data_IF_614446874103
#
_entry.id   IF_614446874103
#
_cell.length_a   1.000
_cell.length_b   1.000
_cell.length_c   1.000
_cell.angle_alpha   90.00
_cell.angle_beta   90.00
_cell.angle_gamma   90.00
#
_symmetry.space_group_name_H-M   'P 1'
#
loop_
_entity.id
_entity.type
_entity.pdbx_description
1 polymer ?
#
# COMPACT_ATOMS: atom_id res chain seq x y z
N UNK A 1 36.94 -20.61 -27.79
CA UNK A 1 35.97 -19.24 -28.16
C UNK A 1 35.64 -19.35 -26.46
N UNK A 2 36.28 -18.53 -25.41
CA UNK A 2 36.08 -18.15 -23.60
C UNK A 2 34.91 -16.88 -24.25
N UNK A 3 33.54 -16.89 -24.50
CA UNK A 3 32.77 -15.80 -24.38
C UNK A 3 32.91 -15.93 -22.49
N UNK A 4 32.67 -14.38 -22.25
CA UNK A 4 32.34 -14.05 -20.94
C UNK A 4 31.28 -15.18 -20.44
N UNK A 5 31.30 -16.42 -20.05
CA UNK A 5 30.51 -17.24 -19.76
C UNK A 5 29.51 -16.41 -17.79
N UNK A 6 28.60 -15.83 -17.83
CA UNK A 6 27.85 -15.73 -16.75
C UNK A 6 28.38 -16.57 -15.82
N UNK A 7 28.71 -16.04 -14.53
CA UNK A 7 29.67 -17.04 -13.31
C UNK A 7 28.31 -17.57 -12.79
N UNK A 8 26.89 -17.65 -12.88
CA UNK A 8 25.87 -18.46 -12.51
C UNK A 8 26.26 -19.64 -13.77
N UNK A 9 26.52 -19.58 -14.45
CA UNK A 9 26.63 -20.83 -15.95
C UNK A 9 27.73 -21.66 -15.81
N UNK A 10 28.76 -20.95 -15.03
CA UNK A 10 30.15 -22.08 -14.77
C UNK A 10 29.47 -23.37 -14.38
N UNK A 11 28.76 -23.64 -13.60
CA UNK A 11 28.28 -24.36 -12.43
C UNK A 11 27.62 -25.38 -13.92
N UNK A 12 27.20 -24.71 -14.48
CA UNK A 12 25.92 -26.05 -15.33
C UNK A 12 27.04 -26.33 -16.60
N UNK A 13 28.48 -25.87 -17.13
CA UNK A 13 28.91 -26.27 -17.56
C UNK A 13 29.84 -27.24 -17.26
N UNK A 14 30.50 -27.03 -16.08
CA UNK A 14 30.94 -28.23 -15.26
C UNK A 14 30.42 -29.39 -15.07
N UNK A 15 29.00 -29.03 -14.46
CA UNK A 15 28.00 -30.38 -14.41
C UNK A 15 28.26 -30.81 -16.20
N UNK A 16 28.15 -30.30 -16.96
CA UNK A 16 27.71 -30.88 -17.93
C UNK A 16 28.96 -31.43 -18.55
N UNK A 17 30.00 -31.38 -18.38
CA UNK A 17 31.45 -32.00 -18.30
C UNK A 17 31.29 -33.50 -17.71
N UNK A 18 31.29 -33.10 -16.35
CA UNK A 18 31.21 -34.18 -15.68
C UNK A 18 30.07 -35.50 -16.05
N UNK A 19 28.81 -35.21 -16.93
CA UNK A 19 27.82 -35.94 -16.85
C UNK A 19 27.29 -35.87 -18.01
N UNK A 20 28.07 -36.49 -19.35
CA UNK A 20 27.71 -36.13 -20.96
C UNK A 20 26.82 -37.05 -21.24
N UNK A 21 26.47 -37.88 -20.44
CA UNK A 21 25.17 -38.70 -21.15
C UNK A 21 23.71 -38.09 -20.62
N UNK A 22 23.93 -37.20 -19.80
CA UNK A 22 22.43 -36.59 -19.34
C UNK A 22 23.04 -34.80 -19.91
N UNK A 23 23.22 -34.78 -20.35
CA UNK A 23 23.43 -32.80 -21.55
C UNK A 23 21.93 -32.40 -21.48
N UNK A 24 21.34 -33.10 -22.41
CA UNK A 24 20.01 -32.56 -22.66
C UNK A 24 19.04 -32.42 -21.81
N UNK A 25 19.08 -33.47 -20.78
CA UNK A 25 18.13 -33.32 -19.63
C UNK A 25 18.69 -32.19 -19.04
N UNK A 26 20.07 -31.76 -18.33
CA UNK A 26 20.61 -30.95 -17.90
C UNK A 26 20.53 -29.32 -18.55
N UNK A 27 20.26 -29.29 -19.46
CA UNK A 27 20.04 -28.05 -20.38
C UNK A 27 18.22 -27.81 -20.07
N UNK A 28 17.62 -29.07 -20.31
CA UNK A 28 16.43 -28.70 -20.31
C UNK A 28 15.60 -28.32 -19.17
N UNK A 29 16.49 -28.99 -18.41
CA UNK A 29 15.68 -28.93 -16.63
C UNK A 29 16.37 -27.07 -16.38
N UNK A 30 17.46 -26.59 -16.88
CA UNK A 30 17.65 -25.43 -16.11
C UNK A 30 16.89 -24.32 -16.79
N UNK A 31 17.02 -24.88 -18.22
CA UNK A 31 16.20 -23.90 -19.05
C UNK A 31 14.87 -23.61 -18.40
N UNK A 32 13.84 -24.60 -18.24
CA UNK A 32 12.96 -24.70 -17.40
C UNK A 32 12.98 -23.67 -16.08
N UNK A 33 13.68 -23.73 -15.59
CA UNK A 33 14.08 -23.35 -14.13
C UNK A 33 14.43 -21.41 -14.08
N UNK A 34 15.02 -21.45 -15.37
CA UNK A 34 15.70 -20.08 -15.59
C UNK A 34 14.19 -19.63 -16.02
N UNK A 35 13.79 -20.01 -17.21
CA UNK A 35 12.26 -19.08 -17.38
C UNK A 35 10.81 -19.21 -16.81
N UNK A 36 11.14 -19.83 -15.52
CA UNK A 36 9.78 -19.97 -14.69
C UNK A 36 10.44 -18.78 -13.42
N UNK A 37 11.73 -18.79 -13.37
CA UNK A 37 12.02 -17.18 -12.33
C UNK A 37 11.76 -15.90 -13.31
N UNK A 38 12.35 -16.02 -14.21
CA UNK A 38 12.24 -14.57 -15.27
C UNK A 38 10.62 -14.51 -14.79
N UNK A 39 9.35 -15.61 -15.32
CA UNK A 39 8.35 -15.39 -15.29
C UNK A 39 7.87 -14.82 -13.48
N UNK A 40 8.41 -15.36 -12.48
CA UNK A 40 8.17 -14.59 -11.44
C UNK A 40 8.52 -13.40 -10.98
N UNK A 41 10.03 -12.85 -11.49
CA UNK A 41 10.42 -11.11 -11.57
C UNK A 41 9.22 -10.63 -12.64
N UNK A 42 8.91 -10.92 -13.83
CA UNK A 42 7.97 -10.31 -14.31
C UNK A 42 7.04 -9.98 -13.39
N UNK A 43 6.13 -10.76 -13.07
CA UNK A 43 4.64 -10.92 -12.00
C UNK A 43 5.20 -10.13 -11.11
N UNK A 44 6.10 -10.57 -10.36
CA UNK A 44 6.10 -9.42 -9.19
C UNK A 44 6.11 -8.26 -9.53
N UNK A 45 7.22 -7.56 -10.34
CA UNK A 45 6.71 -6.43 -11.01
C UNK A 45 5.36 -6.12 -11.24
N UNK A 46 4.83 -6.68 -11.88
CA UNK A 46 3.10 -6.42 -12.32
C UNK A 46 2.71 -6.10 -11.04
N UNK A 47 2.55 -6.83 -9.91
CA UNK A 47 2.19 -6.72 -8.44
C UNK A 47 2.63 -5.62 -7.75
N UNK A 48 3.55 -5.22 -7.82
CA UNK A 48 3.83 -4.16 -7.75
C UNK A 48 3.49 -3.06 -7.77
N UNK A 49 3.10 -3.03 -9.47
CA UNK A 49 2.76 -1.89 -10.19
C UNK A 49 1.05 -1.72 -9.43
N UNK A 50 0.19 -2.83 -9.32
CA UNK A 50 -1.18 -3.18 -8.78
C UNK A 50 -1.09 -2.38 -7.51
N UNK A 51 -0.07 -2.78 -6.47
CA UNK A 51 -0.11 -2.68 -5.41
C UNK A 51 -0.06 -1.21 -4.94
N UNK A 52 0.92 -0.41 -5.92
CA UNK A 52 1.45 0.74 -5.74
C UNK A 52 -0.27 1.60 -5.99
N UNK A 53 -1.13 1.28 -7.02
CA UNK A 53 -1.77 1.94 -7.34
C UNK A 53 -3.27 1.74 -6.42
N UNK A 54 -3.70 0.28 -5.78
CA UNK A 54 -4.39 0.23 -4.92
C UNK A 54 -4.06 0.60 -3.43
N UNK A 55 -3.19 0.88 -3.30
CA UNK A 55 -2.36 1.55 -2.31
C UNK A 55 -2.62 2.92 -1.97
N UNK A 56 -2.95 3.72 -3.24
CA UNK A 56 -2.74 5.08 -3.43
C UNK A 56 -4.43 5.53 -3.46
N UNK A 57 -4.91 4.56 -3.97
CA UNK A 57 -6.19 4.60 -3.79
C UNK A 57 -7.38 4.62 -2.16
N UNK A 58 -6.48 3.89 -1.32
CA UNK A 58 -6.67 3.37 -0.23
C UNK A 58 -6.33 4.41 0.92
N UNK A 59 -5.56 5.55 0.13
CA UNK A 59 -5.13 6.47 1.27
C UNK A 59 -6.12 7.11 1.05
N UNK A 60 -6.19 8.10 -0.04
CA UNK A 60 -7.68 8.96 -0.45
C UNK A 60 -8.59 8.68 0.59
N UNK A 61 -9.34 6.96 0.08
CA UNK A 61 -10.44 6.96 1.01
C UNK A 61 -10.37 6.94 2.28
N UNK A 62 -9.00 6.60 3.05
CA UNK A 62 -8.68 7.02 4.53
C UNK A 62 -8.75 8.47 4.61
N UNK A 63 -8.58 9.31 3.65
CA UNK A 63 -8.52 10.69 4.29
C UNK A 63 -9.63 11.66 4.23
N UNK A 64 -10.51 11.24 3.09
CA UNK A 64 -11.57 11.16 3.19
C UNK A 64 -12.56 11.09 4.01
N UNK A 65 -12.47 9.76 4.82
CA UNK A 65 -13.11 9.14 5.83
C UNK A 65 -12.81 9.65 6.99
N UNK A 66 -11.24 10.43 7.51
CA UNK A 66 -10.63 11.23 8.42
C UNK A 66 -11.56 12.50 8.75
N UNK A 67 -11.77 12.91 7.60
CA UNK A 67 -12.22 14.68 6.88
C UNK A 67 -13.73 14.54 7.74
N UNK A 68 -14.67 13.71 6.96
CA UNK A 68 -15.67 13.33 7.49
C UNK A 68 -16.01 13.03 8.83
N UNK A 69 -15.25 12.16 9.40
CA UNK A 69 -15.31 11.48 10.66
C UNK A 69 -14.64 12.91 11.97
N UNK A 70 -14.07 13.86 11.07
CA UNK A 70 -13.36 14.84 12.13
C UNK A 70 -14.44 16.17 11.88
N UNK A 71 -15.33 16.33 10.79
CA UNK A 71 -16.39 17.20 10.52
C UNK A 71 -17.53 16.89 11.33
N UNK A 72 -17.84 15.63 11.32
CA UNK A 72 -19.08 15.12 12.04
C UNK A 72 -18.65 15.41 13.50
N UNK A 73 -17.44 15.04 14.32
CA UNK A 73 -16.87 15.61 15.73
C UNK A 73 -17.11 17.27 15.74
N UNK A 74 -16.95 18.06 14.88
CA UNK A 74 -16.84 19.20 15.07
C UNK A 74 -18.43 19.60 14.97
N UNK A 75 -19.33 19.14 14.36
CA UNK A 75 -20.79 19.58 14.51
C UNK A 75 -21.47 19.00 15.68
N UNK A 76 -20.69 18.13 15.96
CA UNK A 76 -20.87 16.92 17.58
C UNK A 76 -20.76 18.29 18.90
N UNK A 77 -19.64 18.49 18.61
CA UNK A 77 -18.85 19.27 19.46
C UNK A 77 -19.43 20.93 19.73
N UNK A 78 -19.79 21.30 18.33
CA UNK A 78 -20.48 22.83 18.35
C UNK A 78 -21.97 22.68 18.85
N UNK A 79 -23.02 21.53 18.35
CA UNK A 79 -23.93 21.19 19.13
C UNK A 79 -23.94 21.42 20.56
N UNK A 80 -23.29 20.44 21.43
CA UNK A 80 -23.07 20.57 23.00
C UNK A 80 -22.44 21.78 23.15
N UNK A 81 -21.61 22.82 22.38
CA UNK A 81 -21.60 23.97 23.34
C UNK A 81 -22.93 24.93 22.77
N UNK A 82 -23.46 24.92 21.59
CA UNK A 82 -24.75 25.77 21.64
C UNK A 82 -25.91 25.30 22.75
N UNK A 83 -26.09 23.82 23.39
CA UNK A 83 -26.77 23.30 23.88
C UNK A 83 -26.26 23.89 25.58
N UNK A 84 -25.10 24.27 25.98
CA UNK A 84 -24.51 24.63 27.20
C UNK A 84 -24.34 26.26 26.94
N UNK A 85 -24.55 26.72 25.95
CA UNK A 85 -24.98 28.45 26.01
C UNK A 85 -26.12 28.69 26.02
N UNK A 86 -26.88 27.65 25.64
CA UNK A 86 -28.43 27.69 26.34
C UNK A 86 -28.60 27.62 27.62
N UNK A 87 -28.29 26.78 27.94
CA UNK A 87 -28.19 26.36 29.38
C UNK A 87 -27.56 27.60 29.87
N UNK A 88 -26.79 28.66 29.56
CA UNK A 88 -25.98 29.80 30.47
C UNK A 88 -27.11 30.67 30.28
N UNK A 89 -27.68 31.02 28.83
CA UNK A 89 -29.02 31.91 28.63
C UNK A 89 -30.19 31.64 29.26
N UNK A 90 -30.72 30.38 30.25
CA UNK A 90 -31.56 30.25 31.14
C UNK A 90 -31.93 31.48 31.75
N UNK A 91 -32.15 32.44 31.12
CA UNK A 91 -32.94 33.83 32.06
C UNK A 91 -33.65 33.47 32.96
N UNK A 92 -32.80 33.75 34.23
CA UNK A 92 -34.18 33.67 35.74
C UNK A 92 -35.22 34.69 35.57
N UNK A 93 -36.28 34.98 34.80
CA UNK A 93 -36.96 35.81 35.51
C UNK A 93 -37.53 35.75 36.67
N UNK A 94 -37.60 36.68 37.68
CA UNK A 94 -38.37 36.33 39.05
C UNK A 94 -39.73 36.80 38.80
N UNK A 95 -40.70 36.04 39.04
CA UNK A 95 -41.92 36.25 38.72
C UNK A 95 -42.04 36.37 39.95
N UNK A 96 -43.11 37.55 39.94
CA UNK A 96 -43.67 38.46 41.26
C UNK A 96 -44.76 37.72 41.44
N UNK A 97 -44.50 36.69 42.72
CA UNK A 97 -45.46 36.31 43.49
C UNK A 97 -46.66 35.18 43.49
N UNK A 98 -46.64 33.93 43.37
CA UNK A 98 -47.80 33.08 43.91
C UNK A 98 -48.12 32.16 42.30
N UNK A 99 -46.99 31.55 41.75
CA UNK A 99 -47.64 29.97 41.34
C UNK A 99 -46.01 29.47 40.33
N UNK A 100 -45.47 29.13 40.71
CA UNK A 100 -43.70 28.70 39.73
C UNK A 100 -44.02 27.65 39.14
N UNK A 101 -44.42 28.71 37.56
CA UNK A 101 -44.90 27.76 36.44
C UNK A 101 -43.22 27.92 36.11
N UNK A 102 -42.13 27.45 36.60
CA UNK A 102 -40.70 27.04 35.74
C UNK A 102 -41.06 26.50 34.59
N UNK A 103 -40.84 27.33 33.94
CA UNK A 103 -40.49 26.65 32.88
C UNK A 103 -39.05 27.00 32.41
N UNK A 104 -38.38 25.72 33.24
CA UNK A 104 -37.07 25.18 33.54
C UNK A 104 -36.92 24.84 32.02
N UNK A 105 -36.40 25.70 31.25
CA UNK A 105 -35.77 24.77 29.68
C UNK A 105 -34.45 23.62 30.48
N UNK A 106 -34.29 23.78 31.19
CA UNK A 106 -33.19 22.60 31.83
C UNK A 106 -34.14 21.40 32.24
N UNK A 107 -35.06 20.91 31.97
CA UNK A 107 -36.23 20.04 32.68
C UNK A 107 -35.66 18.97 30.84
N UNK A 108 -35.60 20.37 30.29
CA UNK A 108 -35.69 19.28 28.16
C UNK A 108 -34.38 19.44 27.17
N UNK A 109 -33.19 19.93 28.81
CA UNK A 109 -31.58 19.41 27.89
C UNK A 109 -31.33 18.16 28.65
N UNK A 110 -30.87 17.35 27.97
CA UNK A 110 -30.42 16.31 28.24
C UNK A 110 -29.34 16.27 29.22
N UNK A 111 -29.31 15.59 30.19
CA UNK A 111 -28.19 15.87 31.59
C UNK A 111 -27.25 14.98 31.54
N UNK A 112 -26.83 14.14 30.45
CA UNK A 112 -25.80 13.46 30.14
C UNK A 112 -24.13 13.82 30.17
N UNK A 113 -23.22 13.40 31.00
CA UNK A 113 -22.33 13.45 30.88
C UNK A 113 -21.22 13.81 30.03
N UNK A 114 -21.53 12.83 28.42
CA UNK A 114 -20.79 12.58 27.71
C UNK A 114 -21.20 14.28 26.43
N UNK A 115 -22.29 15.54 27.08
CA UNK A 115 -22.31 16.49 26.90
C UNK A 115 -21.16 17.44 27.34
N UNK A 116 -21.18 17.43 28.33
CA UNK A 116 -20.50 18.02 29.15
C UNK A 116 -18.64 17.57 28.81
N UNK A 117 -18.52 16.80 28.70
CA UNK A 117 -17.40 15.88 28.43
C UNK A 117 -16.92 16.35 27.10
N UNK A 118 -18.05 16.41 25.84
CA UNK A 118 -17.68 16.57 24.22
C UNK A 118 -17.27 18.44 24.08
N UNK A 119 -18.29 19.47 24.95
CA UNK A 119 -18.07 20.43 25.14
C UNK A 119 -16.63 21.10 25.55
N UNK A 120 -15.87 20.21 26.77
CA UNK A 120 -14.79 21.10 26.79
C UNK A 120 -13.52 20.38 25.73
N UNK A 121 -13.87 20.04 24.51
CA UNK A 121 -13.05 20.05 23.70
C UNK A 121 -13.02 21.21 22.82
N UNK A 122 -11.91 21.69 22.02
CA UNK A 122 -11.92 22.80 20.91
C UNK A 122 -13.27 22.56 19.78
N UNK A 123 -13.68 23.53 19.73
CA UNK A 123 -14.67 22.85 18.46
C UNK A 123 -13.67 22.84 17.28
N UNK A 124 -13.68 21.83 16.67
CA UNK A 124 -12.82 21.45 15.01
C UNK A 124 -14.07 22.16 14.10
N UNK A 125 -13.78 23.32 13.18
CA UNK A 125 -14.29 23.76 12.69
C UNK A 125 -14.29 23.03 10.98
N UNK A 126 -14.81 23.52 9.91
CA UNK A 126 -14.85 22.88 8.57
C UNK A 126 -13.13 23.15 8.58
N UNK A 127 -12.76 24.42 8.23
CA UNK A 127 -11.74 24.32 8.25
C UNK A 127 -10.29 23.87 9.31
N UNK A 128 -10.50 23.78 10.40
CA UNK A 128 -9.68 22.87 10.98
C UNK A 128 -9.13 21.66 10.73
N UNK A 129 -10.67 20.99 10.44
CA UNK A 129 -10.85 19.64 10.12
C UNK A 129 -10.44 19.47 8.53
N UNK A 130 -10.55 20.14 7.81
CA UNK A 130 -10.00 19.96 6.16
C UNK A 130 -8.56 20.21 6.45
N UNK A 131 -7.73 20.67 7.26
CA UNK A 131 -6.78 21.11 7.73
C UNK A 131 -5.73 20.07 7.37
N UNK A 132 -6.46 19.05 9.05
CA UNK A 132 -5.66 18.04 9.77
C UNK A 132 -6.31 16.82 8.41
N UNK A 133 -7.18 17.17 8.01
CA UNK A 133 -7.44 15.95 7.11
C UNK A 133 -6.57 16.21 5.74
N UNK A 134 -5.78 16.78 5.33
CA UNK A 134 -4.85 17.32 4.59
C UNK A 134 -3.34 17.49 5.01
N UNK A 135 -3.10 17.12 6.57
CA UNK A 135 -1.84 17.19 7.13
C UNK A 135 -1.70 15.37 7.09
N UNK A 136 -2.57 14.46 7.06
CA UNK A 136 -3.15 13.00 7.47
C UNK A 136 -2.46 12.82 5.97
N UNK A 137 -3.06 13.07 4.54
CA UNK A 137 -2.73 12.96 3.56
C UNK A 137 -1.74 13.05 2.90
N UNK A 138 -1.25 14.15 3.04
CA UNK A 138 0.52 14.51 3.08
C UNK A 138 1.52 13.91 3.63
N UNK A 139 0.97 13.11 4.69
CA UNK A 139 1.81 12.85 5.66
C UNK A 139 1.53 11.01 4.94
N UNK A 140 0.37 10.54 4.56
CA UNK A 140 0.21 9.20 4.07
C UNK A 140 1.35 9.30 2.76
N UNK A 141 1.29 10.19 2.20
CA UNK A 141 1.89 10.53 0.96
C UNK A 141 3.11 10.13 1.19
N UNK A 142 3.90 11.21 1.70
CA UNK A 142 5.46 11.00 2.35
C UNK A 142 5.64 9.80 2.64
N UNK A 143 5.69 9.35 3.87
CA UNK A 143 5.13 7.86 3.72
C UNK A 143 5.46 6.72 2.94
N UNK A 144 4.36 6.89 1.63
CA UNK A 144 3.99 6.12 0.74
C UNK A 144 5.42 6.65 -0.13
N UNK A 145 5.54 7.53 -0.20
CA UNK A 145 7.18 8.19 -1.17
C UNK A 145 8.23 7.49 -0.91
N UNK A 146 8.35 7.28 0.73
CA UNK A 146 9.52 6.50 1.26
C UNK A 146 9.64 5.15 0.73
N UNK A 147 8.14 4.46 0.98
CA UNK A 147 8.22 3.17 0.36
C UNK A 147 8.35 3.19 -0.81
N UNK A 148 7.88 3.84 -1.57
CA UNK A 148 8.06 3.40 -2.77
C UNK A 148 9.16 3.45 -3.59
N UNK A 149 10.09 4.70 -2.93
CA UNK A 149 11.31 4.55 -2.91
C UNK A 149 12.53 3.49 -2.65
N UNK A 150 11.88 2.97 -2.05
CA UNK A 150 12.59 1.80 -1.42
C UNK A 150 12.34 0.25 -2.09
N UNK A 151 10.73 0.34 -2.41
CA UNK A 151 10.13 -0.23 -3.83
C UNK A 151 11.09 -0.21 -5.57
N UNK A 152 11.00 0.76 -5.41
CA UNK A 152 11.87 1.20 -6.50
C UNK A 152 13.28 0.89 -6.87
N UNK A 153 13.99 0.89 -5.43
CA UNK A 153 15.24 0.27 -5.50
C UNK A 153 15.06 -0.96 -5.60
N UNK A 154 14.41 -1.76 -5.00
CA UNK A 154 14.33 -3.40 -5.15
C UNK A 154 13.96 -3.67 -6.50
N UNK A 155 13.46 -3.06 -7.29
CA UNK A 155 12.85 -3.18 -8.64
C UNK A 155 13.83 -2.45 -9.93
N UNK A 156 14.72 -2.07 -9.34
CA UNK A 156 16.03 -1.86 -10.42
C UNK A 156 16.79 -3.23 -10.15
N UNK A 157 16.82 -3.72 -9.16
CA UNK A 157 17.55 -5.20 -9.12
C UNK A 157 16.80 -5.77 -9.34
N UNK A 158 15.77 -6.60 -9.56
CA UNK A 158 14.81 -6.90 -10.12
C UNK A 158 15.18 -7.17 -11.60
N UNK A 159 15.52 -5.94 -11.98
CA UNK A 159 15.36 -5.51 -13.43
C UNK A 159 16.65 -5.74 -14.04
N UNK A 160 18.07 -5.72 -13.10
CA UNK A 160 19.55 -5.96 -13.31
C UNK A 160 19.31 -8.12 -13.14
N UNK A 161 18.59 -8.44 -12.32
CA UNK A 161 18.59 -9.80 -12.68
C UNK A 161 18.02 -10.29 -13.34
N UNK A 162 16.71 -10.00 -13.77
CA UNK A 162 15.85 -10.12 -14.72
C UNK A 162 16.35 -10.61 -16.62
N UNK A 163 17.41 -9.10 -16.50
CA UNK A 163 18.06 -9.28 -17.96
C UNK A 163 19.51 -10.22 -17.70
N UNK A 164 19.79 -10.39 -16.84
CA UNK A 164 21.17 -11.62 -16.55
C UNK A 164 20.52 -12.92 -16.52
N UNK A 165 19.02 -13.12 -16.01
CA UNK A 165 18.59 -14.12 -16.74
C UNK A 165 18.53 -14.54 -18.15
N UNK A 166 17.50 -13.76 -18.39
CA UNK A 166 17.32 -13.77 -20.22
C UNK A 166 18.82 -13.65 -20.68
N UNK A 167 19.82 -13.45 -20.82
CA UNK A 167 21.09 -13.16 -21.46
C UNK A 167 21.68 -15.31 -21.13
N UNK A 168 21.44 -15.60 -19.37
CA UNK A 168 21.44 -17.01 -19.59
C UNK A 168 20.95 -17.76 -20.18
N UNK A 169 19.61 -17.30 -20.46
CA UNK A 169 18.49 -18.17 -21.38
C UNK A 169 19.19 -18.41 -23.04
N UNK A 170 19.45 -16.82 -23.29
CA UNK A 170 19.56 -16.87 -24.73
C UNK A 170 20.64 -18.12 -24.79
N UNK A 171 22.17 -18.13 -23.79
CA UNK A 171 23.20 -19.00 -24.13
C UNK A 171 23.03 -20.32 -24.38
N UNK A 172 22.29 -20.80 -23.02
CA UNK A 172 21.81 -22.64 -23.00
C UNK A 172 20.62 -22.80 -24.00
N UNK A 173 19.73 -21.92 -24.56
CA UNK A 173 19.26 -21.86 -25.77
C UNK A 173 20.33 -22.18 -27.09
N UNK A 174 21.32 -21.25 -26.98
CA UNK A 174 22.58 -21.31 -28.09
C UNK A 174 22.80 -23.06 -28.15
N UNK A 175 23.51 -23.29 -26.70
CA UNK A 175 24.03 -24.67 -26.52
C UNK A 175 23.04 -25.68 -26.98
N UNK A 176 22.19 -25.60 -26.97
CA UNK A 176 20.84 -26.77 -27.23
C UNK A 176 21.13 -27.06 -28.64
N UNK A 177 21.02 -25.79 -28.71
CA UNK A 177 20.58 -26.05 -30.50
C UNK A 177 22.05 -26.11 -30.94
N UNK A 178 23.20 -25.81 -31.02
CA UNK A 178 24.72 -26.46 -31.40
C UNK A 178 24.13 -27.95 -31.74
N UNK A 179 24.20 -28.24 -30.27
CA UNK A 179 24.11 -29.88 -29.47
C UNK A 179 23.29 -30.74 -30.19
N UNK A 180 21.75 -29.97 -31.26
CA UNK A 180 20.69 -30.19 -31.80
C UNK A 180 21.39 -30.51 -32.97
N UNK A 181 22.17 -29.43 -33.82
CA UNK A 181 22.83 -29.64 -35.14
C UNK A 181 24.04 -31.43 -35.14
N UNK A 182 24.59 -31.18 -33.79
CA UNK A 182 25.84 -32.36 -33.92
C UNK A 182 25.22 -33.64 -33.55
N UNK A 183 23.80 -34.09 -33.18
CA UNK A 183 22.79 -35.14 -33.62
C UNK A 183 22.24 -35.19 -35.00
N UNK A 184 22.45 -36.22 -35.61
CA UNK A 184 21.89 -36.29 -36.71
C UNK A 184 20.77 -37.46 -36.65
N UNK A 185 19.39 -36.82 -37.06
CA UNK A 185 18.26 -37.36 -37.14
C UNK A 185 18.44 -39.12 -37.03
N UNK A 186 18.06 -39.90 -35.82
CA UNK A 186 17.46 -41.25 -36.03
C UNK A 186 16.84 -41.08 -36.90
N UNK A 187 16.34 -42.07 -37.90
CA UNK A 187 15.57 -42.29 -38.87
C UNK A 187 15.42 -43.67 -38.53
N UNK A 188 13.94 -42.85 -37.41
CA UNK A 188 13.09 -44.27 -37.03
C UNK A 188 12.57 -44.76 -38.53
#
# INVERSE_FOLDING_TARGET
>A
MTSKLPTELLYVQDLMTRLPSEHERILTHEIRTRARENLQCRAIRQLMNVQAWSSLRRGVVIAIATFILLAAFGELIGLAKWVQDLRAYSVHIPAPIGQGLLLSVNEFIPQSAIVDLAARFPAYGVVESAIVSLLVLVFLIAWRAYSGYFLFRQGRELKKFSREIEQELTVLREWQKEKAVDEPPKKT
#
